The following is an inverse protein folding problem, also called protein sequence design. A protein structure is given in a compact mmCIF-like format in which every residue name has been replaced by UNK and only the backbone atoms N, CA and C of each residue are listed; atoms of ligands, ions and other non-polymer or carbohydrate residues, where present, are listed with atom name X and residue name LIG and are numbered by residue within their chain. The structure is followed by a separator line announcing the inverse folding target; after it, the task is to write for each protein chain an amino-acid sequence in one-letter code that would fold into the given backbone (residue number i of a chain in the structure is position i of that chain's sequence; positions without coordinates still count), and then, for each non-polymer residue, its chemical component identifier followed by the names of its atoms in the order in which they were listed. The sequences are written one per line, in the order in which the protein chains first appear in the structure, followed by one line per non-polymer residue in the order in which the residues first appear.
data_IF_725680590656
#
_entry.id   IF_725680590656
#
_cell.length_a   1.000
_cell.length_b   1.000
_cell.length_c   1.000
_cell.angle_alpha   90.00
_cell.angle_beta   90.00
_cell.angle_gamma   90.00
#
_symmetry.space_group_name_H-M   'P 1'
#
loop_
_entity.id
_entity.type
_entity.pdbx_description
1 polymer ?
#
# COMPACT_ATOMS: atom_id res chain seq x y z
N UNK A 1 -24.35 -67.70 -28.10
CA UNK A 1 -24.94 -69.36 -29.48
C UNK A 1 -24.87 -68.55 -30.40
N UNK A 2 -23.38 -69.37 -31.58
CA UNK A 2 -23.26 -68.77 -32.46
C UNK A 2 -24.34 -69.06 -33.60
N UNK A 3 -25.11 -68.76 -34.81
CA UNK A 3 -25.62 -68.59 -35.60
C UNK A 3 -25.40 -70.33 -36.16
N UNK A 4 -24.57 -71.05 -36.22
CA UNK A 4 -24.97 -72.55 -36.39
C UNK A 4 -25.35 -73.00 -35.28
N UNK A 5 -25.02 -72.62 -34.35
CA UNK A 5 -25.43 -73.37 -32.70
C UNK A 5 -26.85 -73.47 -32.93
N UNK A 6 -27.59 -72.44 -33.06
CA UNK A 6 -28.84 -72.13 -33.28
C UNK A 6 -29.36 -72.77 -34.37
N UNK A 7 -28.70 -73.22 -35.79
CA UNK A 7 -29.37 -73.92 -36.53
C UNK A 7 -29.93 -75.26 -36.06
N UNK A 8 -28.28 -75.38 -35.60
CA UNK A 8 -28.66 -77.17 -35.17
C UNK A 8 -29.34 -77.58 -33.91
N UNK A 9 -29.24 -76.47 -32.89
CA UNK A 9 -30.47 -76.59 -31.83
C UNK A 9 -31.71 -76.71 -32.33
N UNK A 10 -32.13 -76.78 -33.86
CA UNK A 10 -32.98 -76.49 -34.25
C UNK A 10 -33.79 -77.43 -35.01
N UNK A 11 -32.34 -78.68 -35.37
CA UNK A 11 -32.52 -79.85 -35.93
C UNK A 11 -32.04 -79.22 -37.70
N UNK A 12 -31.55 -78.03 -38.40
CA UNK A 12 -30.81 -78.28 -39.28
C UNK A 12 -29.36 -78.21 -39.30
N UNK A 13 -28.90 -79.46 -39.91
CA UNK A 13 -27.66 -79.37 -40.16
C UNK A 13 -27.33 -78.82 -41.77
N UNK A 14 -26.25 -77.95 -41.29
CA UNK A 14 -25.45 -77.22 -42.36
C UNK A 14 -24.58 -78.04 -43.42
N UNK A 15 -24.41 -78.41 -44.87
CA UNK A 15 -23.18 -78.64 -45.71
C UNK A 15 -22.30 -78.19 -45.28
N UNK A 16 -21.38 -79.31 -45.37
CA UNK A 16 -19.87 -78.86 -45.38
C UNK A 16 -19.21 -78.02 -45.81
N UNK A 17 -19.74 -77.52 -47.10
CA UNK A 17 -19.03 -77.03 -48.08
C UNK A 17 -19.66 -75.52 -48.40
N UNK A 18 -20.78 -75.35 -47.79
CA UNK A 18 -21.95 -74.23 -47.65
C UNK A 18 -21.61 -73.25 -46.24
N UNK A 19 -20.88 -73.94 -45.41
CA UNK A 19 -20.87 -73.64 -43.70
C UNK A 19 -20.28 -72.24 -44.06
N UNK A 20 -18.88 -72.08 -44.72
CA UNK A 20 -18.18 -71.33 -44.71
C UNK A 20 -18.56 -69.83 -45.57
N UNK A 21 -19.26 -70.35 -46.39
CA UNK A 21 -19.86 -68.75 -47.44
C UNK A 21 -21.12 -68.61 -46.57
N UNK A 22 -22.01 -69.13 -45.45
CA UNK A 22 -22.98 -68.63 -44.79
C UNK A 22 -22.27 -67.95 -43.55
N UNK A 23 -21.89 -68.40 -42.96
CA UNK A 23 -21.05 -68.17 -42.33
C UNK A 23 -20.66 -66.78 -42.15
N UNK A 24 -19.80 -66.37 -43.23
CA UNK A 24 -19.22 -65.09 -44.11
C UNK A 24 -20.50 -64.19 -44.27
N UNK A 25 -21.67 -64.40 -44.73
CA UNK A 25 -22.86 -63.55 -45.43
C UNK A 25 -23.24 -63.35 -44.19
N UNK A 26 -23.62 -63.68 -43.18
CA UNK A 26 -24.18 -63.71 -41.47
C UNK A 26 -23.22 -62.32 -40.89
N UNK A 27 -22.11 -62.79 -41.32
CA UNK A 27 -21.18 -61.57 -40.53
C UNK A 27 -21.07 -60.48 -41.04
N UNK A 28 -20.90 -60.24 -42.61
CA UNK A 28 -20.81 -58.93 -42.94
C UNK A 28 -22.21 -58.74 -43.53
N UNK A 29 -23.41 -59.20 -43.23
CA UNK A 29 -24.61 -58.26 -43.06
C UNK A 29 -25.22 -58.06 -41.95
N UNK A 30 -24.94 -58.72 -40.71
CA UNK A 30 -25.66 -58.81 -39.28
C UNK A 30 -24.25 -58.76 -38.20
N UNK A 31 -25.01 -58.10 -37.38
CA UNK A 31 -23.79 -58.03 -35.93
C UNK A 31 -25.08 -58.68 -34.99
N UNK A 32 -24.33 -58.87 -34.05
CA UNK A 32 -24.70 -59.71 -32.72
C UNK A 32 -25.59 -58.18 -31.93
N UNK A 33 -26.44 -58.89 -30.80
CA UNK A 33 -27.58 -57.69 -30.28
C UNK A 33 -26.43 -57.23 -29.54
N UNK A 34 -24.95 -58.09 -28.62
CA UNK A 34 -23.93 -57.60 -28.12
C UNK A 34 -23.41 -57.19 -29.10
N UNK A 35 -23.02 -56.76 -29.70
CA UNK A 35 -21.69 -56.16 -30.39
C UNK A 35 -22.83 -54.67 -30.77
N UNK A 36 -24.24 -54.32 -30.69
CA UNK A 36 -24.70 -53.40 -31.18
C UNK A 36 -24.90 -52.51 -29.67
N UNK A 37 -25.35 -53.48 -29.17
CA UNK A 37 -25.54 -52.50 -27.46
C UNK A 37 -24.09 -51.68 -27.09
N UNK A 38 -23.15 -52.81 -26.91
CA UNK A 38 -22.14 -52.59 -27.22
C UNK A 38 -21.83 -50.82 -27.63
N UNK A 39 -22.00 -50.69 -29.35
CA UNK A 39 -21.88 -49.32 -29.60
C UNK A 39 -22.65 -48.28 -29.51
N UNK A 40 -24.17 -48.91 -29.41
CA UNK A 40 -24.74 -48.10 -28.22
C UNK A 40 -24.48 -47.55 -26.87
N UNK A 41 -23.98 -48.10 -26.08
CA UNK A 41 -24.02 -47.68 -25.05
C UNK A 41 -21.59 -46.44 -25.06
N UNK A 42 -21.26 -47.14 -26.08
CA UNK A 42 -20.49 -45.82 -26.12
C UNK A 42 -20.44 -44.70 -26.79
N UNK A 43 -21.69 -44.97 -28.01
CA UNK A 43 -22.27 -43.38 -28.59
C UNK A 43 -23.24 -42.81 -27.25
N UNK A 44 -23.80 -43.53 -26.39
CA UNK A 44 -25.00 -42.49 -25.03
C UNK A 44 -23.39 -41.79 -24.25
N UNK A 45 -22.01 -42.75 -24.33
CA UNK A 45 -21.13 -42.25 -23.32
C UNK A 45 -20.77 -41.47 -23.89
N UNK A 46 -20.23 -41.22 -25.20
CA UNK A 46 -19.70 -39.99 -26.14
C UNK A 46 -20.86 -38.84 -26.14
N UNK A 47 -21.94 -39.44 -26.33
CA UNK A 47 -23.09 -37.99 -26.26
C UNK A 47 -22.61 -37.42 -24.84
N UNK A 48 -23.33 -37.71 -23.99
CA UNK A 48 -23.06 -37.45 -22.58
C UNK A 48 -21.41 -36.40 -22.19
N UNK A 49 -20.38 -36.94 -22.46
CA UNK A 49 -19.77 -36.42 -22.41
C UNK A 49 -19.42 -34.87 -23.20
N UNK A 50 -19.95 -35.10 -24.26
CA UNK A 50 -19.93 -33.82 -25.63
C UNK A 50 -21.22 -32.78 -25.06
N UNK A 51 -22.65 -33.04 -24.37
CA UNK A 51 -23.25 -32.70 -23.79
C UNK A 51 -22.40 -31.82 -22.12
N UNK A 52 -21.90 -32.31 -21.61
CA UNK A 52 -20.90 -32.03 -20.43
C UNK A 52 -20.14 -30.85 -21.00
N UNK A 53 -19.45 -30.74 -21.93
CA UNK A 53 -18.45 -30.45 -22.69
C UNK A 53 -19.34 -29.02 -22.79
N UNK A 54 -19.85 -29.46 -23.75
CA UNK A 54 -21.03 -27.90 -24.51
C UNK A 54 -21.29 -27.24 -22.81
N UNK A 55 -21.87 -27.54 -21.63
CA UNK A 55 -21.84 -27.03 -20.30
C UNK A 55 -20.87 -26.20 -20.38
N UNK A 56 -19.97 -27.20 -19.94
CA UNK A 56 -18.62 -26.06 -19.25
C UNK A 56 -18.15 -25.38 -20.11
N UNK A 57 -18.11 -25.61 -21.50
CA UNK A 57 -17.35 -24.45 -22.37
C UNK A 57 -18.56 -22.82 -22.02
N UNK A 58 -20.17 -22.98 -22.25
CA UNK A 58 -21.05 -22.12 -21.95
C UNK A 58 -20.52 -21.52 -20.93
N UNK A 59 -20.37 -22.10 -19.64
CA UNK A 59 -20.15 -21.41 -18.62
C UNK A 59 -18.68 -20.32 -18.37
N UNK A 60 -17.67 -21.15 -19.31
CA UNK A 60 -16.52 -20.81 -18.85
C UNK A 60 -16.34 -19.13 -20.30
N UNK A 61 -17.14 -19.56 -21.03
CA UNK A 61 -17.18 -18.36 -21.68
C UNK A 61 -18.53 -17.13 -21.14
N UNK A 62 -19.41 -17.41 -20.69
CA UNK A 62 -20.28 -16.87 -19.78
C UNK A 62 -19.10 -15.89 -18.28
N UNK A 63 -18.53 -16.84 -18.18
CA UNK A 63 -17.28 -16.43 -16.86
C UNK A 63 -16.26 -15.28 -17.46
N UNK A 64 -15.73 -15.31 -19.03
CA UNK A 64 -14.76 -15.06 -19.97
C UNK A 64 -15.60 -13.45 -20.35
N UNK A 65 -16.91 -13.12 -20.49
CA UNK A 65 -17.68 -12.44 -20.93
C UNK A 65 -17.86 -10.98 -19.52
N UNK A 66 -17.54 -11.81 -18.27
CA UNK A 66 -17.18 -10.86 -17.09
C UNK A 66 -16.03 -10.18 -17.79
N UNK A 67 -15.45 -10.57 -17.73
CA UNK A 67 -13.53 -9.43 -18.35
C UNK A 67 -13.36 -8.96 -19.61
N UNK A 68 -14.40 -9.19 -21.02
CA UNK A 68 -14.32 -8.42 -21.54
C UNK A 68 -14.01 -6.91 -21.61
N UNK A 69 -14.62 -6.01 -21.16
CA UNK A 69 -14.74 -4.60 -20.85
C UNK A 69 -13.82 -4.32 -19.93
N UNK A 70 -12.41 -5.43 -19.29
CA UNK A 70 -11.65 -5.12 -18.61
C UNK A 70 -10.49 -4.78 -18.99
N UNK A 71 -10.20 -3.46 -19.22
CA UNK A 71 -8.81 -2.96 -19.61
C UNK A 71 -7.55 -3.55 -18.60
N UNK A 72 -6.74 -4.65 -18.26
CA UNK A 72 -6.04 -4.70 -17.89
C UNK A 72 -4.80 -3.57 -17.79
N UNK A 73 -4.67 -3.09 -19.04
CA UNK A 73 -3.42 -2.43 -19.68
C UNK A 73 -3.17 -1.07 -18.65
N UNK A 74 -4.41 -0.30 -18.81
CA UNK A 74 -5.14 0.60 -18.18
C UNK A 74 -5.58 0.41 -15.96
N UNK A 75 -5.43 -0.53 -15.96
CA UNK A 75 -5.28 -1.05 -14.72
C UNK A 75 -3.85 -0.63 -14.49
N UNK A 76 -3.29 -1.62 -15.00
CA UNK A 76 -1.92 -1.80 -14.75
C UNK A 76 -0.80 -0.14 -14.33
N UNK A 77 -1.20 0.56 -15.80
CA UNK A 77 -0.88 2.20 -15.71
C UNK A 77 -1.14 3.26 -14.60
N UNK A 78 -2.95 2.56 -14.29
CA UNK A 78 -3.42 3.18 -12.90
C UNK A 78 -2.59 2.80 -11.48
N UNK A 79 -2.63 1.79 -11.67
CA UNK A 79 -1.54 1.20 -10.54
C UNK A 79 -0.02 1.64 -10.15
N UNK A 80 0.67 1.69 -11.38
CA UNK A 80 1.35 2.31 -11.27
C UNK A 80 1.88 3.96 -10.98
N UNK A 81 0.96 4.76 -11.96
CA UNK A 81 0.89 6.15 -11.45
C UNK A 81 0.73 6.30 -9.69
N UNK A 82 -0.09 5.51 -9.04
CA UNK A 82 -1.00 5.50 -8.03
C UNK A 82 0.61 5.67 -6.85
N UNK A 83 1.13 3.95 -7.54
CA UNK A 83 2.72 4.08 -6.48
C UNK A 83 3.44 4.79 -7.10
N UNK A 84 3.49 5.43 -7.64
CA UNK A 84 4.73 6.83 -7.80
C UNK A 84 4.25 8.06 -7.57
N UNK A 85 2.72 8.32 -7.38
CA UNK A 85 1.91 9.43 -6.65
C UNK A 85 2.62 8.82 -4.91
N UNK A 86 1.98 7.62 -4.75
CA UNK A 86 2.08 7.62 -3.11
C UNK A 86 4.21 7.84 -2.97
N UNK A 87 4.43 7.29 -3.59
CA UNK A 87 6.32 7.59 -3.11
C UNK A 87 6.38 9.19 -2.90
N UNK A 88 6.08 9.54 -4.47
CA UNK A 88 6.57 10.93 -4.20
C UNK A 88 5.60 11.88 -3.12
N UNK A 89 4.47 11.69 -2.54
CA UNK A 89 4.10 12.15 -1.68
C UNK A 89 4.34 12.32 -0.27
N UNK A 90 5.01 10.62 0.27
CA UNK A 90 5.89 10.33 1.10
C UNK A 90 7.13 10.97 1.34
N UNK A 91 7.83 11.15 0.08
CA UNK A 91 9.34 11.57 0.15
C UNK A 91 8.83 13.52 0.64
N UNK A 92 7.92 13.93 -0.03
CA UNK A 92 7.64 15.42 0.10
C UNK A 92 6.86 15.43 1.20
N UNK A 93 6.17 14.51 1.82
CA UNK A 93 5.85 14.99 3.28
C UNK A 93 6.82 14.90 4.77
N UNK A 94 7.83 13.82 4.23
CA UNK A 94 8.75 13.79 4.66
C UNK A 94 10.29 14.86 5.07
N UNK A 95 10.15 15.22 3.74
CA UNK A 95 10.84 16.77 3.36
C UNK A 95 10.06 18.25 4.40
N UNK A 96 9.22 17.85 4.41
CA UNK A 96 8.20 18.82 4.71
C UNK A 96 8.23 18.88 6.12
N UNK A 97 8.36 17.89 6.91
CA UNK A 97 8.57 17.41 8.68
C UNK A 97 9.52 18.02 8.95
N UNK A 98 10.66 17.44 8.06
CA UNK A 98 12.61 17.40 8.37
C UNK A 98 12.64 19.31 7.97
N UNK A 99 11.90 19.72 7.18
CA UNK A 99 12.11 21.22 6.86
C UNK A 99 11.18 22.32 8.10
N UNK A 100 10.16 21.84 8.71
CA UNK A 100 9.75 22.10 9.62
C UNK A 100 10.11 22.22 11.09
N UNK A 101 11.09 21.25 10.97
CA UNK A 101 11.71 20.98 12.58
C UNK A 101 12.52 21.89 12.58
N UNK A 102 13.46 21.67 11.62
CA UNK A 102 14.46 22.57 11.57
C UNK A 102 13.97 24.03 11.30
N UNK A 103 13.37 24.84 10.57
CA UNK A 103 13.11 25.93 11.13
C UNK A 103 12.89 26.36 12.27
N UNK A 104 11.79 25.32 12.96
CA UNK A 104 11.41 25.91 14.25
C UNK A 104 12.69 25.44 15.59
N UNK A 105 13.41 24.69 15.33
CA UNK A 105 15.25 24.93 15.74
C UNK A 105 15.98 26.11 15.48
N UNK A 106 15.58 26.30 14.68
CA UNK A 106 16.64 27.75 13.80
C UNK A 106 15.60 28.81 14.45
N UNK A 107 14.50 28.87 14.65
CA UNK A 107 13.61 30.24 14.99
C UNK A 107 13.87 30.10 16.71
N UNK A 108 13.95 28.94 17.37
CA UNK A 108 14.38 28.91 18.78
C UNK A 108 15.54 29.58 18.87
N UNK A 109 16.37 29.52 18.41
CA UNK A 109 17.75 28.93 18.30
C UNK A 109 18.67 30.66 18.29
N UNK A 110 17.26 31.56 17.10
CA UNK A 110 17.53 32.86 16.79
C UNK A 110 17.12 33.89 17.60
N UNK A 111 15.85 33.32 18.53
CA UNK A 111 15.37 33.99 19.67
C UNK A 111 16.16 33.66 21.08
N UNK A 112 17.03 32.77 21.15
CA UNK A 112 17.66 32.95 22.32
C UNK A 112 18.68 33.69 22.45
N UNK A 113 19.70 33.93 20.62
CA UNK A 113 20.39 34.87 20.65
C UNK A 113 20.03 36.79 20.02
N UNK A 114 18.70 36.88 20.80
CA UNK A 114 18.02 38.00 20.59
C UNK A 114 18.02 38.72 18.93
N UNK A 115 18.09 37.62 17.91
CA UNK A 115 17.93 38.06 16.81
C UNK A 115 16.43 39.35 16.55
N UNK A 116 16.71 40.05 16.30
CA UNK A 116 15.69 41.01 15.47
C UNK A 116 14.96 40.68 14.59
N UNK A 117 15.43 40.10 13.41
CA UNK A 117 14.95 39.99 12.06
C UNK A 117 15.20 38.06 11.43
N UNK A 118 14.68 37.32 11.97
CA UNK A 118 14.85 35.90 11.82
C UNK A 118 14.63 35.49 10.21
N UNK A 119 13.57 36.18 9.67
CA UNK A 119 14.04 35.75 8.09
C UNK A 119 15.30 36.56 7.52
N UNK A 120 15.66 37.33 7.85
CA UNK A 120 17.15 38.26 7.63
C UNK A 120 18.34 37.03 7.97
N UNK A 121 18.15 36.77 9.02
CA UNK A 121 19.56 35.72 9.92
C UNK A 121 19.01 34.48 9.25
N UNK A 122 17.75 33.60 9.09
CA UNK A 122 18.24 32.77 8.11
C UNK A 122 18.58 32.67 6.95
N UNK A 123 18.46 33.65 6.21
CA UNK A 123 19.14 33.86 4.95
C UNK A 123 20.34 33.37 5.14
N UNK A 124 21.07 34.11 5.82
CA UNK A 124 22.63 33.61 5.79
C UNK A 124 23.20 32.90 6.83
N UNK A 125 22.62 31.88 6.81
CA UNK A 125 22.75 30.71 7.51
C UNK A 125 22.80 30.05 6.15
N UNK A 126 23.86 29.04 6.27
CA UNK A 126 24.04 28.10 5.57
C UNK A 126 23.04 26.71 5.94
N UNK A 127 21.83 26.80 5.28
CA UNK A 127 20.66 25.71 5.82
C UNK A 127 20.92 24.39 5.37
N UNK A 128 21.84 24.74 3.81
CA UNK A 128 21.57 22.87 3.42
C UNK A 128 23.02 22.39 4.32
N UNK A 129 24.21 23.03 4.46
CA UNK A 129 25.31 22.02 5.56
C UNK A 129 24.33 22.25 6.95
N UNK A 130 23.91 23.02 7.53
CA UNK A 130 22.98 22.82 9.21
C UNK A 130 22.19 21.61 9.34
N UNK A 131 21.46 21.36 7.86
CA UNK A 131 20.64 20.08 7.83
C UNK A 131 21.23 18.83 7.79
N UNK A 132 22.15 18.67 7.25
CA UNK A 132 22.94 17.19 7.03
C UNK A 132 24.04 17.42 8.39
N UNK A 133 24.08 18.24 9.20
CA UNK A 133 24.81 17.98 10.39
C UNK A 133 24.08 16.92 11.66
N UNK A 134 25.46 16.26 12.41
CA UNK A 134 24.73 15.19 13.30
C UNK A 134 24.76 15.83 14.35
N UNK A 135 24.64 17.33 14.72
CA UNK A 135 24.66 18.08 16.06
C UNK A 135 23.69 19.49 15.38
N UNK A 136 22.74 19.36 15.09
CA UNK A 136 22.05 20.51 14.35
C UNK A 136 22.17 21.20 15.20
N UNK A 137 21.30 21.05 16.69
CA UNK A 137 21.73 21.83 17.59
C UNK A 137 22.59 22.85 18.12
N UNK A 138 23.61 22.27 17.60
CA UNK A 138 25.08 22.92 18.44
C UNK A 138 25.33 23.93 17.31
N UNK A 139 25.50 23.15 16.41
CA UNK A 139 26.27 24.11 14.68
C UNK A 139 25.13 25.21 14.36
N UNK A 140 23.95 24.89 14.78
CA UNK A 140 23.04 26.43 14.55
C UNK A 140 23.68 27.21 15.39
N UNK A 141 23.40 27.01 16.60
CA UNK A 141 23.84 28.06 17.71
C UNK A 141 25.60 28.74 17.48
N UNK A 142 26.64 27.49 16.74
CA UNK A 142 27.52 28.03 16.66
C UNK A 142 27.75 28.81 15.52
N UNK A 143 27.02 28.74 14.35
CA UNK A 143 26.71 29.35 13.50
C UNK A 143 26.53 31.17 13.54
N UNK A 144 24.91 31.18 14.47
CA UNK A 144 24.38 32.12 14.87
C UNK A 144 25.64 33.21 16.29
N UNK A 145 26.14 32.22 16.52
CA UNK A 145 27.31 32.75 17.63
C UNK A 145 27.85 33.94 16.29
N UNK A 146 28.73 32.93 15.60
CA UNK A 146 29.31 33.92 14.27
C UNK A 146 28.75 35.42 13.53
N UNK A 147 27.47 34.94 13.79
CA UNK A 147 26.78 35.99 13.07
C UNK A 147 26.90 37.14 13.79
N UNK A 148 26.67 36.71 15.15
CA UNK A 148 26.21 37.96 16.48
C UNK A 148 27.36 38.76 16.53
N UNK A 149 28.77 38.15 15.84
CA UNK A 149 29.90 38.70 16.43
C UNK A 149 30.35 39.40 14.54
N UNK A 150 29.91 39.12 13.80
CA UNK A 150 30.07 39.57 12.37
C UNK A 150 29.46 40.78 12.24
N UNK A 151 30.59 41.70 11.68
CA UNK A 151 30.37 43.22 11.70
C UNK A 151 28.83 43.71 10.55
N UNK A 152 28.67 42.99 9.86
CA UNK A 152 27.67 42.95 8.81
C UNK A 152 26.48 42.23 9.14
N UNK A 153 26.08 41.70 9.85
CA UNK A 153 25.30 41.01 10.58
C UNK A 153 24.71 41.16 11.67
N UNK A 154 25.45 41.73 12.78
CA UNK A 154 25.53 42.66 14.16
C UNK A 154 23.75 43.66 14.22
N UNK A 155 24.00 44.17 13.62
CA UNK A 155 22.24 45.03 13.38
C UNK A 155 20.84 44.35 13.40
N UNK A 156 21.16 43.06 12.68
CA UNK A 156 20.14 41.79 13.14
C UNK A 156 19.98 41.73 14.41
N UNK A 157 21.19 41.90 15.43
CA UNK A 157 20.72 40.97 16.76
C UNK A 157 20.53 42.61 17.58
N UNK A 158 20.27 42.12 18.91
CA UNK A 158 20.06 42.87 20.11
C UNK A 158 21.50 43.29 20.91
N UNK A 159 20.97 44.40 21.62
CA UNK A 159 22.49 44.80 22.06
C UNK A 159 22.40 43.32 22.85
N UNK A 160 23.75 43.38 23.70
CA UNK A 160 24.11 42.67 24.63
C UNK A 160 23.93 43.18 25.80
N UNK A 161 22.87 43.04 26.85
CA UNK A 161 22.35 43.93 28.00
C UNK A 161 23.58 44.63 28.53
N UNK A 162 24.31 45.82 28.62
CA UNK A 162 24.87 45.98 29.67
C UNK A 162 24.82 46.17 30.94
N UNK A 163 25.52 45.10 31.42
CA UNK A 163 25.73 44.65 33.12
C UNK A 163 26.40 46.45 33.63
N UNK A 164 25.65 47.55 33.40
CA UNK A 164 25.78 48.61 33.69
C UNK A 164 25.66 48.43 35.48
N UNK A 165 26.60 48.51 36.56
CA UNK A 165 26.29 48.46 37.38
C UNK A 165 25.85 50.17 38.07
N UNK A 166 24.11 49.38 37.84
CA UNK A 166 23.22 50.71 38.62
C UNK A 166 23.93 51.31 40.32
N UNK A 167 24.45 52.49 40.26
CA UNK A 167 24.71 53.24 41.30
C UNK A 167 23.59 53.56 42.28
N UNK A 168 23.31 52.05 42.93
CA UNK A 168 22.36 53.02 43.92
C UNK A 168 22.19 54.32 44.58
N UNK A 169 21.37 55.19 44.43
CA UNK A 169 20.88 56.23 44.52
C UNK A 169 19.53 56.15 44.68
N UNK A 170 19.18 56.22 45.88
CA UNK A 170 18.46 56.82 46.87
C UNK A 170 16.68 56.08 47.33
N UNK A 171 16.06 55.25 47.85
CA UNK A 171 14.36 55.39 48.23
C UNK A 171 14.48 54.16 48.42
N UNK A 172 13.90 53.71 49.64
CA UNK A 172 13.25 52.70 50.73
C UNK A 172 11.84 53.03 51.20
N UNK A 173 11.18 52.33 50.43
CA UNK A 173 9.92 52.19 50.71
C UNK A 173 9.33 50.99 51.75
N UNK A 174 8.63 50.49 52.83
CA UNK A 174 8.35 49.45 53.70
C UNK A 174 7.48 48.73 52.98
N UNK A 175 7.47 47.57 53.13
CA UNK A 175 6.46 46.50 52.91
C UNK A 175 5.04 46.87 53.26
N UNK A 176 4.60 46.34 52.41
CA UNK A 176 3.00 45.98 52.59
C UNK A 176 2.57 44.73 51.72
N UNK A 177 3.16 43.52 52.62
CA UNK A 177 1.66 42.93 52.93
C UNK A 177 0.92 42.27 52.47
N UNK A 178 1.04 41.19 51.83
CA UNK A 178 -0.42 39.41 52.15
C UNK A 178 -1.10 39.99 50.60
N UNK A 179 -0.67 39.02 50.07
CA UNK A 179 -1.53 37.92 49.13
C UNK A 179 -1.02 36.76 48.20
N UNK A 180 0.31 36.21 48.55
CA UNK A 180 0.26 34.39 48.21
C UNK A 180 -0.63 33.65 48.78
N UNK A 181 -1.52 33.15 47.39
CA UNK A 181 -2.03 32.05 47.09
C UNK A 181 -3.04 32.45 45.43
N UNK A 182 -2.93 31.98 44.99
CA UNK A 182 -3.70 32.11 42.95
C UNK A 182 -3.08 31.79 42.14
N UNK A 183 -2.02 31.58 41.79
CA UNK A 183 -1.65 31.53 40.68
C UNK A 183 -0.22 30.24 40.65
N UNK A 184 -0.69 28.74 41.49
CA UNK A 184 -0.17 28.20 40.28
C UNK A 184 -1.08 27.12 39.75
N UNK A 185 -0.69 26.30 38.87
CA UNK A 185 -1.24 25.43 38.31
C UNK A 185 -1.85 24.17 39.36
N UNK A 186 -1.15 23.66 40.04
CA UNK A 186 -1.74 23.00 41.25
C UNK A 186 -3.12 23.60 41.57
N UNK A 187 -3.50 24.57 41.91
CA UNK A 187 -4.86 25.50 42.52
C UNK A 187 -5.59 25.52 41.43
N UNK A 188 -5.38 25.27 40.07
CA UNK A 188 -6.60 25.23 38.88
C UNK A 188 -6.84 23.72 38.37
N UNK A 189 -6.64 23.00 39.50
CA UNK A 189 -6.47 21.65 39.28
C UNK A 189 -7.57 20.63 40.24
N UNK A 190 -7.15 21.64 41.56
CA UNK A 190 -8.35 21.17 42.41
C UNK A 190 -9.90 21.88 42.54
N UNK A 191 -10.12 23.12 41.69
CA UNK A 191 -11.16 23.51 41.31
C UNK A 191 -11.93 22.45 40.43
N UNK A 192 -11.39 21.56 39.17
CA UNK A 192 -12.12 21.33 38.28
C UNK A 192 -12.20 19.58 39.05
N UNK A 193 -12.11 19.71 39.82
CA UNK A 193 -12.18 17.78 39.83
C UNK A 193 -13.51 17.56 41.63
N UNK A 194 -13.60 18.88 41.86
CA UNK A 194 -14.65 18.79 43.06
C UNK A 194 -16.20 18.96 42.45
N UNK A 195 -16.45 18.23 41.70
CA UNK A 195 -18.08 18.07 41.74
C UNK A 195 -18.53 16.93 41.56
#
# INVERSE_FOLDING_TARGET
MDFLEILKANGIEMPKDKTEAITKAVGENYKTNSEYEKVSGELDTANKKILANDTAIKDLEGKLAGFKDVDVTALNERIKNLETEKSTIEADYKKQIEDRDFNDLVKDAITAVKGKNTKAIMALLDTDTLKKSKNQKDDVAAALKTLTEAEDSKMLFGEPQSTGNRKDVGGHVPDSGAGSQADTLTGALAAHYNN
#
